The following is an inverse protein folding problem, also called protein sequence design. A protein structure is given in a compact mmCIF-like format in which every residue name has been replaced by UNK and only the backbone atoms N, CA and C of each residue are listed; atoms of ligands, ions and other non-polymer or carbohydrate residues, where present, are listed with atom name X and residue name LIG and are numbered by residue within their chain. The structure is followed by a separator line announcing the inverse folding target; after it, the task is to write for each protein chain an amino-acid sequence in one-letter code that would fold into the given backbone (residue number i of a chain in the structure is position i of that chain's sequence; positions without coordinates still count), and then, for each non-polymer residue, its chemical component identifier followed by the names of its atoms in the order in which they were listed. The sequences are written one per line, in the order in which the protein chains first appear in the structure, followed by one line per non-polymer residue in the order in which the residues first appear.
data_IF_925516264646
#
_entry.id   IF_925516264646
#
_cell.length_a   1.000
_cell.length_b   1.000
_cell.length_c   1.000
_cell.angle_alpha   90.00
_cell.angle_beta   90.00
_cell.angle_gamma   90.00
#
_symmetry.space_group_name_H-M   'P 1'
#
loop_
_entity.id
_entity.type
_entity.pdbx_description
1 polymer ?
#
# COMPACT_ATOMS: atom_id res chain seq x y z
N UNK A 1 1.79 -20.16 -2.89
CA UNK A 1 0.88 -21.56 -2.96
C UNK A 1 2.17 -22.90 -2.95
N UNK A 2 2.34 -23.30 -1.85
CA UNK A 2 2.73 -24.18 -1.41
C UNK A 2 2.13 -25.14 -0.88
N UNK A 3 1.63 -26.43 -0.95
CA UNK A 3 0.81 -27.26 -0.43
C UNK A 3 1.58 -28.13 0.53
N UNK A 4 2.42 -28.95 1.58
CA UNK A 4 2.20 -29.89 1.81
C UNK A 4 1.40 -31.20 1.82
N UNK A 5 1.13 -31.73 0.89
CA UNK A 5 0.71 -33.14 1.33
C UNK A 5 1.47 -34.07 2.12
N UNK A 6 1.20 -34.49 3.26
CA UNK A 6 1.92 -35.56 4.00
C UNK A 6 1.02 -36.80 3.83
N UNK A 7 1.70 -38.00 3.30
CA UNK A 7 0.61 -39.28 3.35
C UNK A 7 1.13 -39.92 4.66
N UNK A 8 -0.18 -40.13 5.80
CA UNK A 8 0.23 -40.72 6.99
C UNK A 8 0.27 -42.58 7.02
N UNK A 9 0.78 -42.91 6.49
CA UNK A 9 0.98 -44.57 6.29
C UNK A 9 2.45 -45.09 6.22
N UNK A 10 3.46 -43.77 6.37
CA UNK A 10 4.76 -44.03 6.54
C UNK A 10 5.65 -42.93 6.92
N UNK A 11 5.59 -42.29 7.79
CA UNK A 11 6.02 -40.96 8.41
C UNK A 11 7.29 -41.00 9.29
N UNK A 12 8.43 -41.24 9.24
CA UNK A 12 9.50 -40.91 10.06
C UNK A 12 9.06 -39.79 11.18
N UNK A 13 9.74 -39.66 12.16
CA UNK A 13 9.50 -38.86 13.11
C UNK A 13 10.79 -37.70 12.20
N UNK A 14 10.34 -36.45 12.01
CA UNK A 14 10.98 -35.35 11.68
C UNK A 14 10.63 -33.93 11.86
N UNK A 15 11.36 -32.99 13.06
CA UNK A 15 11.24 -31.97 13.18
C UNK A 15 9.92 -30.99 13.99
N UNK A 16 8.93 -32.11 14.40
CA UNK A 16 7.93 -31.07 15.19
C UNK A 16 7.47 -32.07 16.18
N UNK A 17 7.54 -31.93 17.42
CA UNK A 17 6.89 -31.94 18.63
C UNK A 17 5.68 -32.57 18.92
N UNK A 18 5.19 -33.19 18.13
CA UNK A 18 3.68 -33.46 17.47
C UNK A 18 3.06 -34.82 18.40
N UNK A 19 2.36 -34.48 19.64
CA UNK A 19 1.57 -35.42 20.02
C UNK A 19 0.11 -36.14 19.20
N UNK A 20 0.47 -36.66 18.69
CA UNK A 20 -1.07 -37.27 17.28
C UNK A 20 -1.64 -38.35 18.46
N UNK A 21 -2.59 -38.08 19.29
CA UNK A 21 -3.32 -38.93 19.94
C UNK A 21 -4.78 -39.30 19.05
N UNK A 22 -4.70 -40.43 18.62
CA UNK A 22 -6.05 -41.04 18.29
C UNK A 22 -7.18 -41.00 19.38
N UNK A 23 -8.12 -40.60 19.55
CA UNK A 23 -9.30 -40.78 20.69
C UNK A 23 -10.18 -42.13 20.19
N UNK A 24 -10.56 -42.70 21.31
CA UNK A 24 -11.08 -43.93 21.22
C UNK A 24 -12.61 -43.38 20.66
N UNK A 25 -13.17 -43.97 19.71
CA UNK A 25 -14.82 -44.09 19.22
C UNK A 25 -14.66 -43.65 18.02
N UNK A 26 -14.11 -44.09 16.93
CA UNK A 26 -14.09 -44.00 15.32
C UNK A 26 -13.95 -42.42 14.81
N UNK A 27 -13.21 -41.42 16.30
CA UNK A 27 -12.94 -40.38 15.64
C UNK A 27 -11.19 -39.90 15.86
N UNK A 28 -11.39 -39.56 14.54
CA UNK A 28 -9.65 -38.50 14.47
C UNK A 28 -9.45 -37.57 14.99
N UNK A 29 -8.72 -37.22 15.33
CA UNK A 29 -8.57 -35.77 15.92
C UNK A 29 -7.18 -35.40 16.50
N UNK A 30 -6.95 -34.49 15.50
CA UNK A 30 -5.57 -33.87 15.46
C UNK A 30 -5.26 -32.77 17.15
N UNK A 31 -4.35 -32.96 18.03
CA UNK A 31 -4.44 -31.77 18.70
C UNK A 31 -2.98 -31.27 19.16
N UNK A 32 -3.01 -29.88 18.69
CA UNK A 32 -1.84 -28.63 18.74
C UNK A 32 -1.78 -28.12 20.17
N UNK A 33 -0.79 -28.09 20.78
CA UNK A 33 -0.30 -27.38 21.74
C UNK A 33 0.62 -26.47 21.64
N UNK A 34 0.45 -25.00 22.23
CA UNK A 34 1.31 -24.25 21.94
C UNK A 34 1.87 -23.60 20.29
N UNK A 35 0.62 -23.53 19.82
CA UNK A 35 0.42 -23.21 18.22
C UNK A 35 1.19 -22.18 17.78
N UNK A 36 2.33 -21.97 16.84
CA UNK A 36 2.95 -21.17 16.68
C UNK A 36 2.31 -20.36 15.48
N UNK A 37 3.11 -19.29 14.86
CA UNK A 37 2.38 -18.30 13.26
C UNK A 37 2.75 -19.46 12.61
N UNK A 38 3.78 -20.11 12.91
CA UNK A 38 4.47 -21.77 11.46
C UNK A 38 3.52 -22.20 11.84
N UNK A 39 2.70 -23.10 12.45
CA UNK A 39 1.79 -24.00 12.31
C UNK A 39 0.73 -23.64 11.42
N UNK A 40 -0.07 -21.97 11.52
CA UNK A 40 -0.97 -21.56 10.35
C UNK A 40 -1.12 -22.12 9.12
N UNK A 41 -2.57 -22.55 9.07
CA UNK A 41 -2.47 -23.24 7.53
C UNK A 41 -3.93 -23.89 7.44
N UNK A 42 -4.01 -24.89 6.21
CA UNK A 42 -4.76 -25.80 6.16
C UNK A 42 -4.46 -27.31 6.12
N UNK A 43 -5.35 -27.92 7.51
CA UNK A 43 -5.05 -28.96 7.82
C UNK A 43 -5.46 -30.08 7.02
N UNK A 44 -5.14 -31.26 6.63
CA UNK A 44 -6.35 -32.10 5.58
C UNK A 44 -6.19 -33.62 6.48
N UNK A 45 -7.77 -34.13 6.65
CA UNK A 45 -7.49 -35.31 7.06
C UNK A 45 -8.28 -36.48 6.07
N UNK A 46 -7.25 -37.10 5.73
CA UNK A 46 -7.35 -38.46 4.51
C UNK A 46 -8.14 -39.44 5.50
N UNK A 47 -9.24 -40.47 5.63
CA UNK A 47 -9.39 -41.53 5.61
C UNK A 47 -9.77 -42.61 4.56
N UNK A 48 -8.98 -43.01 4.63
CA UNK A 48 -9.24 -43.92 3.77
C UNK A 48 -10.29 -45.62 4.18
N UNK A 49 -11.20 -46.51 3.87
CA UNK A 49 -11.93 -47.04 4.27
C UNK A 49 -12.06 -48.35 3.18
N UNK A 50 -12.22 -49.27 3.66
CA UNK A 50 -12.70 -50.55 2.91
C UNK A 50 -14.44 -50.78 2.68
N UNK A 51 -14.71 -51.01 1.51
CA UNK A 51 -16.14 -51.15 1.41
C UNK A 51 -16.26 -51.71 0.54
N UNK A 52 -16.99 -52.94 0.78
CA UNK A 52 -17.78 -54.10 -0.22
C UNK A 52 -18.86 -53.88 -1.40
N UNK A 53 -18.16 -53.52 -2.59
CA UNK A 53 -19.21 -53.29 -3.63
C UNK A 53 -19.93 -55.03 -4.26
N UNK A 54 -20.81 -55.18 -4.72
CA UNK A 54 -20.99 -56.51 -6.03
C UNK A 54 -20.10 -56.69 -6.75
N UNK A 55 -19.16 -55.74 -6.83
CA UNK A 55 -17.78 -56.45 -7.79
C UNK A 55 -16.53 -56.75 -6.82
N UNK A 56 -16.57 -56.93 -5.45
CA UNK A 56 -15.36 -57.08 -4.90
C UNK A 56 -15.30 -56.07 -3.74
N UNK A 57 -13.86 -56.28 -2.82
CA UNK A 57 -13.62 -55.45 -2.01
C UNK A 57 -13.03 -53.91 -2.51
N UNK A 58 -13.31 -52.89 -2.86
CA UNK A 58 -13.07 -51.50 -2.84
C UNK A 58 -12.46 -50.74 -1.71
N UNK A 59 -11.39 -50.19 -2.28
CA UNK A 59 -10.48 -49.04 -1.00
C UNK A 59 -11.06 -47.76 -1.43
N UNK A 60 -11.68 -47.00 -0.78
CA UNK A 60 -12.28 -45.43 -1.02
C UNK A 60 -11.85 -44.32 -0.47
N UNK A 61 -10.95 -43.48 -0.54
CA UNK A 61 -10.88 -42.64 1.11
C UNK A 61 -11.71 -40.96 0.37
N UNK A 62 -11.87 -40.79 1.79
CA UNK A 62 -12.54 -39.47 2.16
C UNK A 62 -11.99 -38.63 2.78
N UNK A 63 -11.88 -37.40 2.55
CA UNK A 63 -10.73 -36.05 2.81
C UNK A 63 -12.24 -35.13 3.73
N UNK A 64 -11.29 -34.55 4.67
CA UNK A 64 -11.66 -33.12 5.32
C UNK A 64 -10.91 -32.30 5.29
N UNK A 65 -10.94 -30.98 5.36
CA UNK A 65 -10.34 -29.72 5.59
C UNK A 65 -10.61 -28.96 6.27
N UNK A 66 -9.39 -28.38 7.26
CA UNK A 66 -9.90 -27.62 8.26
C UNK A 66 -8.40 -26.25 8.48
N UNK A 67 -8.97 -24.94 8.45
CA UNK A 67 -8.10 -23.95 8.15
C UNK A 67 -7.73 -23.50 9.59
N UNK A 68 -6.19 -23.48 10.03
CA UNK A 68 -5.69 -23.33 11.79
C UNK A 68 -5.22 -21.61 11.16
N UNK A 69 -5.92 -20.72 11.72
CA UNK A 69 -5.83 -19.35 12.36
C UNK A 69 -5.02 -19.20 13.37
N UNK A 70 -3.34 -18.93 13.31
CA UNK A 70 -3.05 -18.44 14.90
C UNK A 70 -3.09 -17.01 15.05
N UNK A 71 -3.66 -15.85 16.30
CA UNK A 71 -4.21 -15.19 15.93
C UNK A 71 -2.50 -14.42 16.68
N UNK A 72 -2.39 -13.14 16.56
CA UNK A 72 -1.19 -12.48 17.12
C UNK A 72 -1.29 -10.66 17.35
N UNK A 73 -1.17 -10.38 18.28
CA UNK A 73 -1.40 -9.19 19.04
C UNK A 73 -0.85 -8.15 17.80
N UNK A 74 -1.15 -6.88 17.60
CA UNK A 74 -0.87 -5.70 17.19
C UNK A 74 0.37 -5.48 17.96
N UNK A 75 1.29 -4.43 17.12
CA UNK A 75 2.37 -3.85 18.15
C UNK A 75 2.79 -2.64 17.47
N UNK A 76 2.95 -1.22 18.43
CA UNK A 76 3.79 -0.47 18.10
C UNK A 76 5.30 0.11 19.03
N UNK A 77 5.64 0.55 18.48
CA UNK A 77 7.13 1.30 18.87
C UNK A 77 7.54 1.27 20.73
N UNK A 78 5.89 1.30 20.71
CA UNK A 78 5.87 2.05 22.38
C UNK A 78 4.64 1.35 23.00
N UNK A 79 4.01 0.46 22.84
CA UNK A 79 2.92 0.20 22.82
C UNK A 79 1.86 0.74 22.75
N UNK A 80 1.45 2.43 22.63
CA UNK A 80 0.48 3.72 22.63
C UNK A 80 0.72 3.71 20.98
N UNK A 81 -0.54 4.06 20.67
CA UNK A 81 -1.38 4.65 19.27
C UNK A 81 -0.85 6.26 19.91
N UNK A 82 -0.48 6.76 18.69
CA UNK A 82 0.13 8.33 18.57
C UNK A 82 -0.73 8.63 17.48
N UNK A 83 -1.95 10.13 17.53
CA UNK A 83 -2.76 10.69 16.27
C UNK A 83 -1.84 11.83 16.20
N UNK A 84 -1.52 12.00 15.02
CA UNK A 84 -1.25 13.43 14.56
C UNK A 84 -1.94 14.21 13.31
N UNK A 85 -1.47 15.23 13.11
CA UNK A 85 -2.06 16.04 11.98
C UNK A 85 -1.11 16.10 10.96
N UNK A 86 -0.96 15.71 9.99
CA UNK A 86 0.43 15.83 9.21
C UNK A 86 0.89 17.09 8.70
N UNK A 87 1.92 17.48 8.58
CA UNK A 87 2.32 18.59 8.60
C UNK A 87 2.38 19.49 6.82
N UNK A 88 2.27 18.45 6.06
CA UNK A 88 1.36 18.29 4.83
C UNK A 88 0.32 18.22 4.27
N UNK A 89 0.06 19.13 3.34
CA UNK A 89 -1.54 18.61 2.48
C UNK A 89 -0.82 17.20 1.45
N UNK A 90 -1.98 16.10 1.11
CA UNK A 90 -1.80 15.27 0.35
C UNK A 90 -3.26 15.88 -0.91
N UNK A 91 -2.30 15.47 -1.98
CA UNK A 91 -2.93 15.76 -3.25
C UNK A 91 -3.78 14.60 -3.68
N UNK A 92 -5.19 14.51 -3.48
CA UNK A 92 -5.88 13.53 -3.80
C UNK A 92 -6.41 13.63 -5.17
N UNK A 93 -6.93 12.50 -6.07
CA UNK A 93 -7.60 12.81 -7.17
C UNK A 93 -8.92 12.32 -7.22
N UNK A 94 -9.71 13.28 -7.59
CA UNK A 94 -11.13 13.15 -7.10
C UNK A 94 -11.90 12.95 -8.34
N UNK A 95 -11.75 11.79 -9.67
CA UNK A 95 -12.01 11.62 -10.38
C UNK A 95 -11.09 12.06 -12.03
N UNK A 96 -11.71 13.40 -12.26
CA UNK A 96 -10.73 14.75 -12.93
C UNK A 96 -10.09 15.52 -12.49
N UNK A 97 -10.45 16.36 -11.62
CA UNK A 97 -9.76 17.23 -10.86
C UNK A 97 -8.82 16.12 -9.67
N UNK A 98 -7.99 17.11 -9.12
CA UNK A 98 -7.14 17.02 -7.99
C UNK A 98 -7.44 18.33 -6.66
N UNK A 99 -7.45 17.58 -5.50
CA UNK A 99 -8.18 18.43 -4.71
C UNK A 99 -6.70 18.21 -3.20
N UNK A 100 -6.21 19.46 -2.92
CA UNK A 100 -5.25 18.93 -1.44
C UNK A 100 -6.37 18.81 -0.29
N UNK A 101 -6.49 18.08 0.51
CA UNK A 101 -6.65 17.85 1.43
C UNK A 101 -5.78 17.55 2.63
N UNK A 102 -5.78 17.65 4.18
CA UNK A 102 -5.11 17.14 5.09
C UNK A 102 -5.23 16.08 5.51
N UNK A 103 -4.36 15.52 5.74
CA UNK A 103 -4.11 14.27 6.93
C UNK A 103 -3.96 14.15 7.83
N UNK A 104 -4.47 12.82 8.62
CA UNK A 104 -4.14 12.91 9.78
C UNK A 104 -3.68 10.97 10.19
N UNK A 105 -3.00 11.09 10.93
CA UNK A 105 -1.53 9.40 11.05
C UNK A 105 -2.03 9.00 12.33
N UNK A 106 -2.74 7.82 12.53
CA UNK A 106 -2.35 6.71 13.24
C UNK A 106 -1.65 5.98 13.42
N UNK A 107 -0.18 6.28 14.06
CA UNK A 107 0.75 5.76 13.80
C UNK A 107 1.62 5.13 14.65
N UNK A 108 3.12 5.01 14.56
CA UNK A 108 4.02 3.76 15.33
C UNK A 108 3.30 2.39 15.14
N UNK A 109 3.10 1.76 14.37
CA UNK A 109 3.08 0.59 14.02
C UNK A 109 4.21 -0.68 13.58
N UNK A 110 4.36 -1.38 14.55
CA UNK A 110 5.46 -2.16 13.78
C UNK A 110 5.14 -3.25 13.06
N UNK A 111 3.97 -4.12 13.82
CA UNK A 111 3.39 -4.87 13.57
C UNK A 111 1.87 -5.04 13.31
N UNK A 112 1.13 -5.41 12.64
CA UNK A 112 -0.76 -5.33 12.18
C UNK A 112 -1.07 -6.53 13.03
N UNK A 113 -0.38 -7.30 13.97
CA UNK A 113 -1.06 -8.97 14.30
C UNK A 113 -1.50 -9.69 13.18
N UNK A 114 -2.09 -10.36 13.57
CA UNK A 114 -2.84 -11.33 13.00
C UNK A 114 -4.11 -11.71 13.20
N UNK A 115 -5.19 -11.65 12.22
CA UNK A 115 -5.60 -11.00 11.39
C UNK A 115 -4.65 -9.18 11.06
N UNK A 116 -4.29 -8.98 10.44
CA UNK A 116 -3.88 -7.35 10.03
C UNK A 116 -4.94 -6.79 10.58
N UNK A 117 -4.70 -5.77 11.37
CA UNK A 117 -5.82 -5.05 12.52
C UNK A 117 -6.28 -4.01 11.30
N UNK A 118 -6.83 -3.04 11.58
CA UNK A 118 -7.58 -1.76 10.97
C UNK A 118 -7.66 -0.76 11.90
N UNK A 119 -7.38 0.58 11.57
CA UNK A 119 -7.77 1.88 12.31
C UNK A 119 -9.19 2.09 12.02
N UNK A 120 -9.92 2.97 12.81
CA UNK A 120 -10.91 3.50 12.28
C UNK A 120 -10.70 4.93 13.62
N UNK A 121 -11.38 5.95 12.66
CA UNK A 121 -11.44 7.29 13.44
C UNK A 121 -12.69 7.95 13.67
N UNK A 122 -13.12 8.21 14.63
CA UNK A 122 -14.35 8.76 14.99
C UNK A 122 -14.02 10.80 14.78
N UNK A 123 -15.32 11.15 14.08
CA UNK A 123 -15.21 12.25 13.66
C UNK A 123 -15.73 13.54 15.30
N UNK A 124 -15.58 15.04 15.01
CA UNK A 124 -16.12 15.79 15.89
C UNK A 124 -17.71 15.26 16.04
N UNK A 125 -17.88 14.85 14.92
CA UNK A 125 -19.75 14.79 14.67
C UNK A 125 -20.17 13.79 15.24
N UNK A 126 -19.49 12.75 15.58
CA UNK A 126 -19.53 11.05 16.04
C UNK A 126 -19.69 10.06 14.64
N UNK A 127 -19.20 10.39 14.05
CA UNK A 127 -19.23 9.28 13.29
C UNK A 127 -18.19 8.60 13.10
N UNK A 128 -17.94 7.61 13.05
CA UNK A 128 -16.72 6.69 12.61
C UNK A 128 -16.44 6.50 11.12
N UNK A 129 -15.15 6.78 10.88
CA UNK A 129 -15.21 6.44 9.19
C UNK A 129 -13.19 5.49 9.13
N UNK A 130 -13.53 4.92 8.28
CA UNK A 130 -12.29 3.89 8.40
C UNK A 130 -11.17 4.43 8.02
N UNK A 131 -9.88 4.17 8.32
CA UNK A 131 -8.53 5.05 7.60
C UNK A 131 -8.54 4.58 5.77
N UNK A 132 -8.11 5.89 5.31
CA UNK A 132 -8.00 5.85 3.32
C UNK A 132 -6.88 4.99 3.21
N UNK A 133 -6.28 5.27 4.09
CA UNK A 133 -4.87 4.20 3.47
C UNK A 133 -3.75 3.98 4.60
N UNK A 134 -2.73 2.80 4.43
CA UNK A 134 -2.00 2.16 5.74
C UNK A 134 -0.69 2.46 4.50
N UNK A 135 0.43 3.33 5.28
CA UNK A 135 1.91 3.25 4.94
C UNK A 135 2.95 3.26 5.82
N UNK A 136 4.47 3.24 5.70
CA UNK A 136 4.92 2.94 6.69
C UNK A 136 4.62 3.14 8.13
N UNK A 137 4.04 2.01 8.51
CA UNK A 137 3.25 1.75 10.11
C UNK A 137 2.25 3.04 10.46
N UNK A 138 1.96 3.64 9.79
CA UNK A 138 0.93 4.39 9.85
C UNK A 138 -0.41 4.46 9.47
N UNK A 139 -1.37 4.18 9.78
CA UNK A 139 -2.84 4.56 9.34
C UNK A 139 -3.50 5.87 9.16
N UNK A 140 -3.79 6.26 8.11
CA UNK A 140 -4.09 7.44 7.45
C UNK A 140 -5.65 8.18 7.05
N UNK A 141 -6.14 8.92 7.43
CA UNK A 141 -7.22 9.28 7.29
C UNK A 141 -7.18 10.91 6.41
N UNK A 142 -7.49 11.03 5.15
CA UNK A 142 -7.64 12.12 4.38
C UNK A 142 -8.88 12.73 4.57
N UNK A 143 -8.96 14.00 5.47
CA UNK A 143 -10.23 15.49 5.87
C UNK A 143 -10.20 15.87 4.99
N UNK A 144 -11.74 16.56 4.36
CA UNK A 144 -12.16 17.10 3.81
C UNK A 144 -12.15 18.68 4.38
N UNK A 145 -12.13 20.20 3.99
CA UNK A 145 -11.99 21.35 4.41
C UNK A 145 -12.93 21.92 5.40
N UNK A 146 -13.95 21.03 5.87
CA UNK A 146 -15.54 20.97 6.62
C UNK A 146 -15.41 21.09 7.60
N UNK A 147 -14.71 20.13 8.06
CA UNK A 147 -14.89 20.02 9.66
C UNK A 147 -13.46 20.20 10.47
N UNK A 148 -13.99 20.94 11.36
CA UNK A 148 -12.72 21.29 12.59
C UNK A 148 -12.94 20.54 13.69
N UNK A 149 -12.02 19.74 14.76
CA UNK A 149 -12.49 19.40 15.75
C UNK A 149 -11.35 18.32 16.76
N UNK A 150 -12.17 18.08 17.36
CA UNK A 150 -11.05 16.53 17.89
C UNK A 150 -11.89 15.20 17.05
N UNK A 151 -10.72 14.37 16.83
CA UNK A 151 -10.64 14.02 15.80
C UNK A 151 -9.90 12.47 17.11
N UNK A 152 -10.78 11.14 17.18
CA UNK A 152 -9.90 9.81 17.91
C UNK A 152 -9.24 8.83 16.72
N UNK A 153 -8.10 8.13 17.07
CA UNK A 153 -8.04 7.11 16.05
C UNK A 153 -8.05 5.84 17.45
N UNK A 154 -8.53 4.84 16.95
CA UNK A 154 -8.01 3.48 17.80
C UNK A 154 -8.05 2.41 16.86
N UNK A 155 -7.95 1.33 17.02
CA UNK A 155 -7.62 0.20 16.55
C UNK A 155 -9.23 -0.73 16.57
N UNK A 156 -9.84 -0.98 15.18
CA UNK A 156 -11.15 -1.23 15.18
C UNK A 156 -11.40 -2.32 16.51
N UNK A 157 -12.18 -2.04 17.10
CA UNK A 157 -12.42 -2.88 18.43
C UNK A 157 -12.98 -4.57 17.87
N UNK A 158 -13.79 -4.00 16.57
CA UNK A 158 -14.14 -5.76 16.01
C UNK A 158 -12.72 -6.58 16.03
N UNK A 159 -11.43 -6.26 15.66
CA UNK A 159 -10.63 -7.18 15.33
C UNK A 159 -10.09 -8.54 16.38
N UNK A 160 -10.52 -9.43 15.56
CA UNK A 160 -9.95 -10.38 16.51
C UNK A 160 -8.82 -10.29 17.20
N UNK A 161 -7.79 -10.15 16.56
CA UNK A 161 -6.12 -10.33 16.89
C UNK A 161 -6.31 -8.97 17.92
N UNK A 162 -7.38 -8.35 18.66
CA UNK A 162 -7.29 -7.47 19.96
C UNK A 162 -7.55 -8.48 20.96
N UNK A 163 -7.63 -9.62 20.83
CA UNK A 163 -8.06 -10.88 21.82
C UNK A 163 -6.70 -11.37 22.34
N UNK A 164 -5.39 -11.23 21.90
CA UNK A 164 -4.43 -11.32 22.35
C UNK A 164 -3.64 -10.46 23.01
N UNK A 165 -4.25 -8.91 22.90
CA UNK A 165 -3.73 -7.94 23.62
C UNK A 165 -3.89 -8.47 25.20
N UNK A 166 -2.92 -7.95 26.32
CA UNK A 166 -3.82 -8.08 28.10
C UNK A 166 -4.70 -7.09 27.73
N UNK A 167 -5.83 -6.71 28.25
CA UNK A 167 -6.46 -6.34 28.58
C UNK A 167 -6.49 -4.81 29.68
N UNK A 168 -5.41 -4.59 29.41
CA UNK A 168 -5.25 -3.33 30.38
C UNK A 168 -4.03 -2.51 29.16
N UNK A 169 -4.09 -3.21 28.19
CA UNK A 169 -2.91 -2.61 26.56
C UNK A 169 -3.32 -1.15 26.58
N UNK A 170 -2.29 -0.31 26.45
CA UNK A 170 -2.71 1.19 25.84
C UNK A 170 -3.23 1.30 24.48
N UNK A 171 -2.70 -0.03 23.33
CA UNK A 171 -2.85 -0.24 22.61
C UNK A 171 -4.77 0.08 21.89
N UNK A 172 -5.67 -0.64 23.59
CA UNK A 172 -6.96 -0.80 23.26
C UNK A 172 -7.55 0.50 23.55
N UNK A 173 -7.03 1.93 24.04
CA UNK A 173 -7.37 3.47 24.23
C UNK A 173 -7.66 3.64 22.49
N UNK A 174 -8.62 4.67 22.88
CA UNK A 174 -8.14 5.77 21.98
C UNK A 174 -7.27 6.93 21.85
N UNK A 175 -6.89 7.28 20.91
CA UNK A 175 -5.82 8.90 20.84
C UNK A 175 -6.44 9.86 19.97
N UNK A 176 -6.37 10.92 20.73
CA UNK A 176 -7.10 11.85 20.15
C UNK A 176 -5.73 13.49 19.71
N UNK A 177 -6.90 13.34 18.42
CA UNK A 177 -6.02 14.81 17.73
C UNK A 177 -6.90 15.82 17.32
N UNK A 178 -6.61 17.03 18.11
CA UNK A 178 -7.23 18.51 17.80
C UNK A 178 -6.78 18.88 16.23
N UNK A 179 -7.88 19.15 15.39
CA UNK A 179 -7.56 19.89 14.07
C UNK A 179 -8.19 21.32 13.92
N UNK A 180 -7.56 22.21 13.80
CA UNK A 180 -8.11 23.58 13.83
C UNK A 180 -8.50 24.26 12.60
N UNK A 181 -9.64 24.86 12.09
CA UNK A 181 -10.06 25.00 11.09
C UNK A 181 -8.49 26.05 9.96
N UNK A 182 -8.16 26.97 11.41
CA UNK A 182 -6.77 27.77 10.57
C UNK A 182 -5.69 26.96 10.17
N UNK A 183 -5.32 25.50 10.49
CA UNK A 183 -4.63 24.89 9.94
C UNK A 183 -4.71 24.28 8.65
N UNK A 184 -5.82 23.39 8.94
CA UNK A 184 -6.23 23.13 7.44
C UNK A 184 -6.51 24.25 6.31
N UNK A 185 -6.93 24.97 6.81
CA UNK A 185 -6.64 26.34 5.50
C UNK A 185 -5.11 26.62 4.85
N UNK A 186 -4.21 26.92 6.15
CA UNK A 186 -2.87 27.23 6.23
C UNK A 186 -2.26 25.94 5.30
N UNK A 187 -2.41 24.64 5.68
CA UNK A 187 -1.54 23.49 4.76
C UNK A 187 -2.02 23.25 3.52
N UNK A 188 -3.20 23.65 3.73
CA UNK A 188 -3.84 23.56 2.19
C UNK A 188 -3.59 24.94 1.25
N UNK A 189 -3.36 25.85 1.80
CA UNK A 189 -2.64 27.08 0.98
C UNK A 189 -1.51 26.85 0.71
N UNK A 190 -0.59 26.86 1.46
CA UNK A 190 0.38 26.29 1.33
C UNK A 190 1.26 25.03 0.15
N UNK A 191 0.17 24.02 0.29
CA UNK A 191 0.69 23.15 -0.96
C UNK A 191 -0.06 23.67 -2.14
N UNK A 192 -1.04 24.46 -2.26
CA UNK A 192 -1.55 25.37 -3.43
C UNK A 192 -0.34 26.16 -3.95
N UNK A 193 -0.48 26.70 -2.99
CA UNK A 193 1.26 28.22 -3.65
C UNK A 193 2.68 27.53 -3.60
N UNK A 194 2.81 26.37 -3.31
CA UNK A 194 3.76 25.28 -3.71
C UNK A 194 3.77 24.96 -5.14
N UNK A 195 2.86 24.42 -5.16
CA UNK A 195 2.68 23.63 -6.54
C UNK A 195 2.62 24.90 -7.69
N UNK A 196 1.65 25.96 -7.43
CA UNK A 196 1.76 26.91 -8.19
C UNK A 196 3.38 27.72 -8.82
N UNK A 197 3.94 27.56 -7.78
CA UNK A 197 5.35 28.00 -8.07
C UNK A 197 6.56 27.19 -8.78
N UNK A 198 6.41 25.58 -8.32
CA UNK A 198 6.74 24.68 -9.48
C UNK A 198 6.63 25.12 -11.03
N UNK A 199 4.76 25.11 -11.10
CA UNK A 199 4.72 24.99 -12.63
C UNK A 199 4.67 26.42 -12.95
N UNK A 200 4.76 27.55 -12.22
CA UNK A 200 5.52 28.38 -12.81
C UNK A 200 7.54 28.35 -13.27
N UNK A 201 8.00 28.23 -12.35
CA UNK A 201 9.25 27.99 -12.50
C UNK A 201 9.62 26.53 -13.71
N UNK A 202 8.96 25.61 -14.03
CA UNK A 202 9.00 25.20 -15.22
C UNK A 202 8.71 25.82 -16.50
N UNK A 203 7.24 26.51 -16.52
CA UNK A 203 7.11 27.17 -17.68
C UNK A 203 7.84 28.21 -17.79
N UNK A 204 8.78 28.83 -16.94
CA UNK A 204 9.51 29.96 -16.96
C UNK A 204 11.15 29.04 -17.67
N UNK A 205 11.30 27.48 -17.09
CA UNK A 205 12.38 26.85 -18.24
C UNK A 205 11.67 26.50 -19.62
N UNK A 206 10.74 26.00 -19.91
CA UNK A 206 10.28 25.79 -20.81
C UNK A 206 10.15 27.33 -22.25
N UNK A 207 10.18 28.39 -21.58
CA UNK A 207 9.71 29.79 -21.68
C UNK A 207 11.26 29.85 -22.39
N UNK A 208 12.43 29.70 -21.62
CA UNK A 208 13.77 29.89 -21.67
C UNK A 208 14.51 28.75 -23.04
N UNK A 209 13.99 28.04 -22.68
CA UNK A 209 14.97 26.68 -23.40
C UNK A 209 14.10 27.27 -25.31
N UNK A 210 12.68 27.51 -25.13
CA UNK A 210 12.11 27.69 -26.49
C UNK A 210 12.73 29.04 -27.21
N UNK A 211 13.07 29.58 -26.41
CA UNK A 211 14.02 31.17 -26.87
C UNK A 211 15.69 30.91 -27.40
N UNK A 212 15.74 29.90 -26.73
CA UNK A 212 17.09 29.28 -27.05
C UNK A 212 17.12 28.56 -28.06
N UNK A 213 16.47 27.57 -28.69
CA UNK A 213 15.73 27.42 -30.33
C UNK A 213 15.77 27.79 -31.18
N UNK A 214 14.71 29.03 -30.91
CA UNK A 214 14.61 30.20 -31.89
C UNK A 214 15.56 30.70 -32.23
N UNK A 215 16.93 30.89 -31.39
CA UNK A 215 18.15 31.98 -31.54
C UNK A 215 19.26 30.76 -32.25
N UNK A 216 19.09 29.46 -32.15
CA UNK A 216 19.76 28.61 -32.67
C UNK A 216 19.29 28.33 -34.22
N UNK A 217 17.69 28.37 -34.37
CA UNK A 217 17.34 28.22 -35.92
C UNK A 217 17.43 29.79 -36.40
N UNK A 218 17.47 30.80 -35.68
CA UNK A 218 18.24 31.89 -36.81
C UNK A 218 19.27 32.08 -36.97
N UNK A 219 20.66 31.43 -36.25
CA UNK A 219 21.55 31.29 -36.37
C UNK A 219 21.56 30.45 -37.85
N UNK A 220 21.20 29.50 -37.52
CA UNK A 220 21.27 28.32 -38.60
C UNK A 220 20.68 28.52 -40.21
N UNK A 221 19.55 29.52 -39.94
CA UNK A 221 18.87 30.51 -41.18
C UNK A 221 20.20 30.86 -42.08
N UNK A 222 20.56 32.16 -40.70
CA UNK A 222 21.61 33.27 -40.85
C UNK A 222 22.67 32.33 -42.26
N UNK A 223 23.61 31.52 -41.79
CA UNK A 223 24.77 30.53 -42.17
C UNK A 223 24.29 29.55 -43.27
N UNK A 224 23.13 29.63 -43.41
CA UNK A 224 22.55 29.02 -44.64
C UNK A 224 22.31 29.83 -46.16
N UNK A 225 21.52 31.00 -45.32
CA UNK A 225 21.72 31.99 -46.43
C UNK A 225 23.13 32.71 -46.93
N UNK A 226 23.90 32.16 -45.96
CA UNK A 226 25.42 32.97 -46.41
C UNK A 226 26.16 31.95 -47.45
N UNK A 227 25.76 30.89 -46.94
CA UNK A 227 26.17 29.70 -47.97
C UNK A 227 25.59 29.58 -49.37
N UNK A 228 24.27 29.83 -49.11
CA UNK A 228 23.79 30.29 -50.64
C UNK A 228 24.14 31.90 -51.80
N UNK A 229 24.19 32.29 -50.98
CA UNK A 229 25.09 34.04 -51.53
C UNK A 229 26.20 33.40 -52.28
N UNK A 230 27.05 32.81 -51.46
CA UNK A 230 28.59 31.99 -51.66
C UNK A 230 28.01 31.57 -52.87
N UNK A 231 27.57 30.42 -53.23
CA UNK A 231 27.03 29.64 -54.40
C UNK A 231 26.53 30.05 -55.39
N UNK A 232 25.78 31.20 -55.42
CA UNK A 232 25.40 32.40 -56.54
C UNK A 232 26.94 32.98 -56.93
N UNK A 233 27.37 33.55 -56.03
CA UNK A 233 28.89 34.59 -56.73
C UNK A 233 29.56 33.51 -57.52
N UNK A 234 30.14 32.33 -57.36
CA UNK A 234 30.84 31.02 -57.84
C UNK A 234 30.11 30.92 -59.05
N UNK A 235 28.27 30.67 -58.78
CA UNK A 235 27.75 30.32 -60.50
C UNK A 235 28.09 31.01 -61.31
N UNK A 236 27.83 33.12 -60.73
CA UNK A 236 28.01 33.86 -61.68
C UNK A 236 29.37 34.35 -62.43
N UNK A 237 30.26 33.52 -61.36
CA UNK A 237 31.95 33.90 -62.30
C UNK A 237 31.99 32.55 -63.15
N UNK A 238 31.43 31.62 -62.72
CA UNK A 238 31.39 30.53 -63.71
C UNK A 238 30.81 30.78 -65.16
N UNK A 239 29.89 31.34 -64.89
CA UNK A 239 29.12 32.34 -65.85
C UNK A 239 29.71 32.96 -67.11
N UNK A 240 30.22 33.36 -66.29
CA UNK A 240 31.11 34.75 -66.73
C UNK A 240 32.37 34.63 -68.16
N UNK A 241 33.18 33.27 -67.22
CA UNK A 241 33.98 32.69 -68.08
C UNK A 241 33.87 31.67 -69.06
N UNK A 242 32.58 31.10 -69.33
CA UNK A 242 32.36 30.39 -70.32
C UNK A 242 31.74 31.47 -71.63
N UNK A 243 31.62 32.36 -71.43
CA UNK A 243 31.17 33.41 -72.38
C UNK A 243 32.32 34.33 -72.98
N UNK A 244 33.23 33.99 -72.37
CA UNK A 244 34.76 34.78 -73.05
C UNK A 244 35.68 33.95 -73.55
N UNK A 245 35.26 32.66 -74.09
CA UNK A 245 36.08 31.18 -75.31
C UNK A 245 35.03 31.33 -76.47
#
# INVERSE_FOLDING_TARGET
VNGRTQDLTKARMGEFGFGIKAVPNHAAALKLKSAALSDAGTYIVNVTYMTNTESGEQFLTASRSAELIVWKAPSTTDDHLHAVLDPKAVKIQTGKTFEWRVRLSCKTFLGLGQPNVSVVWKTPSDKTLPSTSYDRGAFHLDIDRTEAGLYSCQIDPKAPALTCLDPNSFLLSNVDVYVNQADVRHLVLEADSAEQKAQNAEQKAQNAEQKAQLAEQKAQNAKQEASVAELRKQLNQSTLRSHTH
#
